data_IF_825714774701
#
_entry.id   IF_825714774701
#
_cell.length_a   1.000
_cell.length_b   1.000
_cell.length_c   1.000
_cell.angle_alpha   90.00
_cell.angle_beta   90.00
_cell.angle_gamma   90.00
#
_symmetry.space_group_name_H-M   'P 1'
#
loop_
_entity.id
_entity.type
_entity.pdbx_description
1 polymer ?
#
# COMPACT_ATOMS: atom_id res chain seq x y z
N UNK A 1 -25.34 -16.49 35.42
CA UNK A 1 -23.61 -17.05 35.10
C UNK A 1 -23.54 -15.89 34.42
N UNK A 2 -22.54 -14.92 34.83
CA UNK A 2 -21.68 -13.89 33.89
C UNK A 2 -20.91 -14.88 33.25
N UNK A 3 -20.67 -14.74 31.77
CA UNK A 3 -19.41 -14.89 31.03
C UNK A 3 -18.26 -14.30 31.67
N UNK A 4 -17.69 -14.74 32.25
CA UNK A 4 -16.17 -13.96 32.57
C UNK A 4 -15.35 -14.20 30.82
N UNK A 5 -15.83 -12.92 30.50
CA UNK A 5 -14.99 -11.77 29.12
C UNK A 5 -13.19 -12.62 29.23
N UNK A 6 -13.00 -13.34 28.74
CA UNK A 6 -11.71 -13.56 28.40
C UNK A 6 -11.34 -12.69 27.95
N UNK A 7 -10.08 -11.97 29.17
CA UNK A 7 -9.13 -10.84 28.68
C UNK A 7 -7.66 -11.14 27.92
N UNK A 8 -8.20 -11.74 26.90
CA UNK A 8 -7.00 -12.23 25.96
C UNK A 8 -6.57 -11.19 24.80
N UNK A 9 -6.59 -9.80 25.02
CA UNK A 9 -6.08 -8.85 23.90
C UNK A 9 -4.74 -8.83 24.32
N UNK A 10 -4.28 -8.54 23.53
CA UNK A 10 -2.90 -7.72 23.42
C UNK A 10 -2.24 -9.13 23.18
N UNK A 11 -1.78 -10.39 22.67
CA UNK A 11 -1.51 -11.88 23.11
C UNK A 11 -1.07 -12.02 21.31
N UNK A 12 0.31 -12.25 21.73
CA UNK A 12 1.40 -12.79 20.50
C UNK A 12 0.99 -14.29 20.21
N UNK A 13 0.15 -14.70 19.45
CA UNK A 13 -0.28 -16.51 18.98
C UNK A 13 0.26 -16.90 17.99
N UNK A 14 0.40 -18.12 18.21
CA UNK A 14 1.46 -18.86 16.87
C UNK A 14 -0.15 -18.62 16.12
N UNK A 15 0.30 -18.31 14.57
CA UNK A 15 -0.26 -18.67 13.36
C UNK A 15 -0.59 -20.48 12.95
N UNK A 16 -1.63 -21.28 13.55
CA UNK A 16 -1.96 -22.35 13.19
C UNK A 16 -2.89 -22.80 12.23
N UNK A 17 -2.60 -24.36 11.84
CA UNK A 17 -3.10 -24.95 10.58
C UNK A 17 -4.42 -25.92 11.28
N UNK A 18 -4.92 -26.90 10.64
CA UNK A 18 -6.68 -27.22 11.10
C UNK A 18 -6.12 -28.33 11.77
N UNK A 19 -4.62 -28.73 12.06
CA UNK A 19 -4.41 -29.73 13.13
C UNK A 19 -3.69 -28.89 14.17
N UNK A 20 -3.67 -27.88 14.52
CA UNK A 20 -2.98 -26.95 15.46
C UNK A 20 -1.73 -26.99 15.40
N UNK A 21 -1.42 -27.21 14.64
CA UNK A 21 0.68 -27.24 14.01
C UNK A 21 1.05 -25.25 13.74
N UNK A 22 1.83 -25.04 14.32
CA UNK A 22 2.51 -23.98 14.18
C UNK A 22 2.88 -23.64 12.67
N UNK A 23 2.33 -22.72 11.94
CA UNK A 23 2.79 -22.30 10.61
C UNK A 23 3.63 -21.31 10.31
N UNK A 24 4.98 -21.66 9.36
CA UNK A 24 6.06 -20.25 9.69
C UNK A 24 5.76 -19.93 7.89
N UNK A 25 5.51 -19.11 7.42
CA UNK A 25 5.77 -18.71 6.26
C UNK A 25 6.80 -17.86 5.93
N UNK A 26 7.73 -18.67 4.85
CA UNK A 26 8.90 -18.43 4.41
C UNK A 26 9.93 -19.85 4.38
N UNK A 27 11.07 -19.93 3.03
CA UNK A 27 11.69 -21.14 3.46
C UNK A 27 13.07 -20.74 3.76
N UNK A 28 14.25 -21.65 3.23
CA UNK A 28 15.42 -21.39 3.56
C UNK A 28 15.91 -20.55 2.79
N UNK A 29 16.28 -19.18 3.37
CA UNK A 29 17.26 -18.17 2.66
C UNK A 29 16.38 -17.81 2.13
N UNK A 30 15.24 -17.44 2.33
CA UNK A 30 13.90 -16.13 2.01
C UNK A 30 14.49 -15.00 2.80
N UNK A 31 14.44 -13.99 2.20
CA UNK A 31 14.83 -12.21 3.35
C UNK A 31 13.93 -11.89 3.18
N UNK A 32 13.27 -11.71 3.90
CA UNK A 32 12.12 -11.05 4.33
C UNK A 32 12.48 -9.78 4.97
N UNK A 33 13.09 -9.13 4.92
CA UNK A 33 13.23 -7.87 5.76
C UNK A 33 12.83 -6.80 4.75
N UNK A 34 11.62 -6.03 5.39
CA UNK A 34 11.19 -5.17 4.25
C UNK A 34 10.02 -5.81 3.19
N UNK A 35 9.49 -6.86 3.94
CA UNK A 35 8.43 -7.84 3.43
C UNK A 35 7.16 -6.89 3.47
N UNK A 36 6.27 -6.89 2.12
CA UNK A 36 4.90 -6.14 3.04
C UNK A 36 3.96 -7.07 2.25
N UNK A 37 2.53 -7.59 2.52
CA UNK A 37 1.89 -8.85 2.32
C UNK A 37 0.34 -7.56 2.18
N UNK A 38 -0.69 -8.33 1.37
CA UNK A 38 -1.90 -8.73 1.26
C UNK A 38 -2.93 -9.89 0.89
N UNK A 39 -3.54 -9.37 2.05
CA UNK A 39 -5.02 -10.78 1.43
C UNK A 39 -5.56 -10.53 0.64
N UNK A 40 -6.14 -10.77 -0.58
CA UNK A 40 -6.96 -11.16 -1.45
C UNK A 40 -7.51 -12.37 -1.98
N UNK A 41 -7.42 -12.12 -3.39
CA UNK A 41 -8.36 -13.08 -4.26
C UNK A 41 -9.77 -13.23 -4.38
N UNK A 42 -10.28 -14.00 -5.28
CA UNK A 42 -12.06 -13.80 -5.53
C UNK A 42 -12.50 -14.37 -3.51
N UNK A 43 -11.72 -15.01 -3.17
CA UNK A 43 -12.31 -15.24 -1.68
C UNK A 43 -11.70 -14.55 -0.91
N UNK A 44 -10.77 -14.01 -0.57
CA UNK A 44 -9.97 -13.37 0.38
C UNK A 44 -9.16 -14.33 1.13
N UNK A 45 -8.91 -15.26 0.22
CA UNK A 45 -7.95 -16.52 0.99
C UNK A 45 -6.59 -16.73 0.19
N UNK A 46 -6.37 -15.59 -0.07
CA UNK A 46 -4.80 -15.61 -0.77
C UNK A 46 -4.14 -14.02 0.27
N UNK A 47 -2.88 -14.81 0.62
CA UNK A 47 -1.97 -14.52 0.93
C UNK A 47 -0.79 -13.63 -0.11
N UNK A 48 -0.96 -12.47 -0.58
CA UNK A 48 -0.13 -12.16 -1.82
C UNK A 48 1.38 -11.74 -0.75
N UNK A 49 2.75 -11.80 -0.79
CA UNK A 49 3.71 -11.41 0.00
C UNK A 49 4.86 -11.27 -1.31
N UNK A 50 5.20 -9.83 -0.96
CA UNK A 50 6.48 -9.55 -1.95
C UNK A 50 7.60 -9.15 -0.92
N UNK A 51 8.37 -9.47 -1.09
CA UNK A 51 10.10 -9.49 -0.70
C UNK A 51 10.95 -9.40 -1.51
N UNK A 52 12.29 -8.94 -1.02
CA UNK A 52 13.86 -8.62 -1.44
C UNK A 52 13.43 -9.81 -2.51
N UNK A 53 14.75 -9.35 -3.50
CA UNK A 53 15.28 -9.71 -5.08
C UNK A 53 13.77 -10.44 -5.86
N UNK A 54 13.25 -9.13 -5.91
CA UNK A 54 12.06 -8.86 -6.57
C UNK A 54 11.22 -10.06 -6.48
N UNK A 55 10.98 -10.57 -5.42
CA UNK A 55 9.91 -11.83 -5.31
C UNK A 55 8.85 -11.43 -5.24
N UNK A 56 7.68 -12.13 -5.52
CA UNK A 56 6.15 -12.16 -5.15
C UNK A 56 5.77 -14.03 -4.82
N UNK A 57 4.92 -13.85 -3.82
CA UNK A 57 4.40 -15.77 -3.63
C UNK A 57 3.45 -15.64 -3.35
N UNK A 58 1.97 -16.39 -3.70
CA UNK A 58 1.05 -16.48 -3.09
C UNK A 58 0.74 -18.01 -2.69
N UNK A 59 0.46 -17.24 -1.05
CA UNK A 59 0.10 -18.40 -0.38
C UNK A 59 -1.06 -18.90 0.43
N UNK A 60 -1.65 -19.89 -0.26
CA UNK A 60 -3.24 -20.28 0.52
C UNK A 60 -3.82 -20.24 1.96
N UNK A 61 -4.22 -19.52 2.28
CA UNK A 61 -5.20 -19.27 3.56
C UNK A 61 -5.67 -20.26 3.97
N UNK A 62 -6.52 -21.18 3.58
CA UNK A 62 -7.30 -22.32 3.19
C UNK A 62 -6.72 -23.48 4.12
N UNK A 63 -5.47 -24.16 2.30
CA UNK A 63 -4.96 -25.18 2.97
C UNK A 63 -3.45 -24.77 3.20
N UNK A 64 -3.17 -23.62 3.99
CA UNK A 64 -1.80 -23.22 4.24
C UNK A 64 -0.53 -23.79 3.28
N UNK A 65 -0.55 -23.61 2.17
CA UNK A 65 0.34 -24.06 0.93
C UNK A 65 1.22 -22.26 -0.03
N UNK A 66 2.06 -22.38 -0.21
CA UNK A 66 2.49 -21.86 -1.24
C UNK A 66 1.66 -22.63 -2.41
N UNK A 67 1.20 -21.25 -3.23
CA UNK A 67 0.92 -21.86 -4.80
C UNK A 67 1.30 -21.60 -6.03
N UNK A 68 2.34 -20.37 -5.92
CA UNK A 68 2.88 -19.69 -6.78
C UNK A 68 4.32 -19.00 -6.24
N UNK A 69 5.11 -18.95 -6.95
CA UNK A 69 6.33 -17.83 -6.82
C UNK A 69 6.51 -17.25 -8.16
N UNK A 70 6.81 -16.03 -8.05
CA UNK A 70 7.27 -15.47 -9.88
C UNK A 70 7.96 -14.40 -9.13
N UNK A 71 9.21 -13.77 -10.26
CA UNK A 71 9.79 -12.37 -9.93
C UNK A 71 9.03 -11.10 -10.60
N UNK A 72 8.85 -10.22 -9.63
CA UNK A 72 8.66 -8.94 -10.14
C UNK A 72 9.45 -8.41 -11.36
N UNK A 73 8.72 -7.95 -12.50
CA UNK A 73 9.76 -7.75 -13.67
C UNK A 73 10.43 -6.09 -13.75
N UNK A 74 11.24 -5.91 -13.20
CA UNK A 74 12.00 -4.88 -12.43
C UNK A 74 13.28 -4.74 -12.45
N UNK A 75 14.37 -3.30 -12.73
CA UNK A 75 15.55 -3.17 -12.63
C UNK A 75 15.98 -2.92 -11.46
N UNK A 76 15.51 -2.54 -10.76
CA UNK A 76 15.73 -2.48 -9.22
C UNK A 76 16.22 -3.32 -8.44
N UNK A 77 17.21 -3.75 -7.79
CA UNK A 77 18.16 -4.56 -7.09
C UNK A 77 17.10 -5.24 -5.61
N UNK A 78 16.78 -4.32 -5.12
CA UNK A 78 16.18 -4.19 -4.15
C UNK A 78 14.61 -4.00 -4.21
N UNK A 79 13.91 -4.60 -3.79
CA UNK A 79 12.58 -4.35 -3.66
C UNK A 79 12.11 -4.72 -2.02
N UNK A 80 12.04 -3.88 -1.13
CA UNK A 80 12.11 -3.90 0.13
C UNK A 80 11.54 -2.13 1.10
N UNK A 81 10.30 -2.54 1.92
CA UNK A 81 10.10 -1.15 2.44
C UNK A 81 9.46 -0.92 1.29
N UNK A 82 8.73 -0.85 0.72
CA UNK A 82 7.72 -0.96 -0.04
C UNK A 82 5.93 -0.74 0.17
N UNK A 83 5.80 -0.06 -0.85
CA UNK A 83 4.27 0.43 -1.09
C UNK A 83 3.86 -0.97 -1.58
N UNK A 84 2.73 -1.84 -1.20
CA UNK A 84 1.98 -2.74 -1.89
C UNK A 84 0.81 -2.54 -1.02
N UNK A 85 -0.16 -2.46 -1.91
CA UNK A 85 -1.63 -2.21 -2.18
C UNK A 85 -2.57 -3.06 -3.12
N UNK A 86 -3.67 -3.25 -1.90
CA UNK A 86 -5.11 -4.16 -2.81
C UNK A 86 -5.48 -2.87 -3.85
N UNK A 87 -5.85 -3.32 -4.89
CA UNK A 87 -6.73 -2.17 -5.70
C UNK A 87 -8.34 -2.63 -4.80
N UNK A 88 -9.21 -1.49 -4.64
CA UNK A 88 -10.85 -1.96 -4.45
C UNK A 88 -11.12 -1.74 -5.50
N UNK A 89 -12.09 -3.23 -5.72
CA UNK A 89 -12.91 -3.39 -6.94
C UNK A 89 -14.05 -2.25 -6.64
N UNK A 90 -14.45 -1.65 -7.96
CA UNK A 90 -15.29 -0.41 -7.15
C UNK A 90 -17.27 -1.12 -7.86
N UNK A 91 -17.72 -1.62 -6.65
CA UNK A 91 -18.95 -2.30 -7.02
C UNK A 91 -19.61 -1.59 -8.69
N UNK A 92 -19.66 -0.63 -9.11
CA UNK A 92 -20.14 0.10 -10.27
C UNK A 92 -19.39 -0.47 -11.71
N UNK A 93 -18.15 -1.08 -11.56
CA UNK A 93 -17.33 -1.59 -12.51
C UNK A 93 -17.73 -3.32 -12.59
N UNK A 94 -17.86 -3.70 -11.45
CA UNK A 94 -18.85 -5.18 -11.70
C UNK A 94 -19.97 -4.83 -12.33
N UNK A 95 -20.63 -3.88 -11.73
CA UNK A 95 -22.22 -4.06 -12.64
C UNK A 95 -22.25 -3.78 -13.83
N UNK A 96 -21.34 -3.36 -14.50
CA UNK A 96 -21.18 -2.68 -15.99
C UNK A 96 -20.41 -3.91 -16.55
N UNK A 97 -18.99 -4.45 -15.88
CA UNK A 97 -19.21 -5.76 -16.64
C UNK A 97 -19.99 -7.14 -16.65
N UNK A 98 -20.62 -6.82 -15.62
CA UNK A 98 -21.56 -8.24 -15.89
C UNK A 98 -22.71 -8.00 -16.75
N UNK A 99 -23.12 -7.19 -17.43
CA UNK A 99 -24.00 -7.33 -18.94
C UNK A 99 -23.36 -7.76 -20.17
N UNK A 100 -22.16 -7.99 -20.21
CA UNK A 100 -21.39 -7.99 -21.11
C UNK A 100 -21.32 -10.27 -21.26
N UNK A 101 -22.19 -11.16 -21.62
CA UNK A 101 -21.94 -12.83 -21.38
C UNK A 101 -20.95 -13.15 -22.15
N UNK A 102 -19.65 -12.57 -21.41
CA UNK A 102 -18.54 -13.51 -21.74
C UNK A 102 -17.61 -13.69 -20.50
N UNK A 103 -17.53 -15.01 -19.85
CA UNK A 103 -16.66 -15.22 -18.78
C UNK A 103 -16.04 -14.11 -17.82
N UNK A 104 -16.74 -13.55 -17.03
CA UNK A 104 -15.56 -12.10 -16.74
C UNK A 104 -15.21 -12.89 -15.56
N UNK A 105 -13.34 -12.71 -16.08
CA UNK A 105 -12.08 -13.61 -15.34
C UNK A 105 -11.97 -12.19 -14.47
N UNK A 106 -12.72 -12.42 -12.99
CA UNK A 106 -12.41 -11.22 -12.10
C UNK A 106 -10.45 -11.33 -11.41
N UNK A 107 -9.94 -10.53 -12.07
CA UNK A 107 -8.36 -10.93 -11.51
C UNK A 107 -8.65 -9.91 -10.52
N UNK A 108 -7.63 -10.34 -9.44
CA UNK A 108 -7.33 -10.15 -8.32
C UNK A 108 -6.03 -8.84 -8.81
N UNK A 109 -6.48 -7.01 -8.49
CA UNK A 109 -5.51 -6.14 -8.69
C UNK A 109 -4.61 -5.46 -7.58
N UNK A 110 -3.42 -5.41 -7.72
CA UNK A 110 -2.53 -4.99 -6.82
C UNK A 110 -1.85 -3.83 -7.53
N UNK A 111 -1.11 -3.28 -6.58
CA UNK A 111 -0.34 -2.10 -7.30
C UNK A 111 1.08 -2.13 -6.25
N UNK A 112 2.75 -1.63 -6.77
CA UNK A 112 3.51 -1.81 -6.15
C UNK A 112 4.15 -0.48 -6.77
N UNK A 113 4.93 0.01 -5.88
CA UNK A 113 5.73 0.88 -5.86
C UNK A 113 6.69 1.13 -4.71
N UNK A 114 8.21 1.25 -5.45
CA UNK A 114 9.21 1.04 -4.88
C UNK A 114 10.68 1.59 -5.42
N UNK A 115 10.80 2.99 -5.56
CA UNK A 115 12.21 3.53 -6.09
C UNK A 115 11.31 3.72 -7.35
N UNK A 116 12.31 3.62 -8.64
CA UNK A 116 12.03 3.90 -9.57
C UNK A 116 10.96 2.98 -9.90
N UNK A 117 10.54 1.64 -9.34
CA UNK A 117 10.07 0.37 -9.97
C UNK A 117 8.23 0.89 -9.75
N UNK A 118 7.09 0.76 -10.60
CA UNK A 118 5.82 0.79 -10.23
C UNK A 118 4.95 0.00 -11.05
N UNK A 119 4.46 -0.76 -10.71
CA UNK A 119 3.67 -1.78 -10.99
C UNK A 119 2.27 -1.96 -10.50
N UNK A 120 1.32 -2.15 -11.88
CA UNK A 120 -0.11 -2.83 -11.96
C UNK A 120 0.37 -4.25 -11.95
N UNK A 121 -0.21 -5.32 -11.03
CA UNK A 121 -0.13 -6.69 -10.70
C UNK A 121 -1.54 -7.51 -10.88
N UNK A 122 -2.36 -7.55 -11.97
CA UNK A 122 -2.76 -8.51 -11.64
C UNK A 122 -2.71 -9.94 -11.08
N UNK A 123 -3.69 -10.99 -10.78
CA UNK A 123 -3.30 -12.78 -10.31
C UNK A 123 -4.43 -12.72 -10.62
N UNK A 124 -4.44 -13.87 -11.96
CA UNK A 124 -5.37 -14.75 -12.58
C UNK A 124 -5.49 -16.05 -11.82
N UNK A 125 -6.57 -16.44 -10.98
CA UNK A 125 -6.52 -17.45 -10.12
C UNK A 125 -6.83 -18.57 -10.45
N UNK A 126 -7.52 -18.66 -11.95
CA UNK A 126 -8.09 -19.70 -12.74
C UNK A 126 -6.38 -20.34 -13.36
N UNK A 127 -6.02 -19.80 -13.59
CA UNK A 127 -4.47 -20.16 -14.40
C UNK A 127 -3.20 -20.08 -13.65
N UNK A 128 -3.74 -19.49 -12.44
CA UNK A 128 -1.99 -19.33 -11.45
C UNK A 128 -1.08 -18.41 -11.93
N UNK A 129 -1.71 -17.26 -12.83
CA UNK A 129 -0.80 -16.82 -14.09
C UNK A 129 -0.68 -14.95 -12.70
N UNK A 130 0.40 -14.21 -13.19
CA UNK A 130 0.88 -12.95 -13.19
C UNK A 130 0.75 -12.13 -14.03
N UNK A 131 0.25 -11.27 -14.04
CA UNK A 131 0.42 -10.13 -15.65
C UNK A 131 1.01 -8.78 -14.87
N UNK A 132 1.66 -8.18 -15.33
CA UNK A 132 2.42 -6.86 -15.11
C UNK A 132 2.68 -5.80 -15.99
N UNK A 133 2.06 -4.81 -15.46
CA UNK A 133 2.08 -3.57 -16.24
C UNK A 133 2.83 -2.36 -15.35
N UNK A 134 3.86 -1.95 -16.00
CA UNK A 134 4.71 -0.92 -15.62
C UNK A 134 3.90 0.38 -15.33
N UNK A 135 3.93 0.94 -14.47
CA UNK A 135 3.26 2.62 -14.04
C UNK A 135 4.55 3.74 -13.56
N UNK A 136 4.24 4.69 -14.51
CA UNK A 136 5.54 5.74 -14.45
C UNK A 136 5.27 6.28 -12.50
N UNK A 137 6.47 6.00 -12.28
CA UNK A 137 6.94 6.77 -10.97
C UNK A 137 7.66 8.13 -10.78
N UNK A 138 6.27 9.25 -10.77
CA UNK A 138 6.66 10.55 -10.29
C UNK A 138 8.91 10.84 -10.25
N UNK A 139 9.25 11.48 -10.78
CA UNK A 139 10.66 11.76 -10.19
C UNK A 139 10.93 12.20 -8.97
N UNK A 140 10.43 12.60 -8.01
CA UNK A 140 10.69 12.94 -6.51
C UNK A 140 10.50 11.99 -5.87
N UNK A 141 9.86 10.36 -5.98
CA UNK A 141 9.50 9.74 -5.44
C UNK A 141 10.76 7.99 -5.91
N UNK A 142 11.37 8.52 -7.63
CA UNK A 142 12.01 7.24 -8.05
C UNK A 142 13.47 6.73 -7.12
N UNK A 143 14.15 7.88 -6.12
CA UNK A 143 15.06 7.39 -5.06
C UNK A 143 14.46 6.96 -3.68
N UNK A 144 13.22 6.88 -3.69
CA UNK A 144 12.79 6.23 -2.04
C UNK A 144 12.09 5.49 -2.16
N UNK A 145 12.42 4.67 -1.01
CA UNK A 145 11.40 3.23 -0.34
C UNK A 145 11.06 4.22 1.23
N UNK A 146 10.76 2.94 2.07
CA UNK A 146 10.39 3.18 3.90
C UNK A 146 9.68 4.38 3.71
N UNK A 147 8.55 4.24 3.20
CA UNK A 147 7.62 5.96 3.47
C UNK A 147 6.66 4.91 4.35
N UNK A 148 6.03 6.27 5.67
CA UNK A 148 4.53 5.40 5.57
C UNK A 148 3.65 5.43 4.44
N UNK A 149 2.68 4.41 4.32
CA UNK A 149 1.43 5.08 3.34
C UNK A 149 0.30 4.28 3.73
N UNK A 150 -0.74 4.87 3.23
CA UNK A 150 -2.21 4.31 3.38
C UNK A 150 -3.04 4.29 2.27
N UNK A 151 -3.71 3.88 1.83
CA UNK A 151 -4.84 3.51 0.88
C UNK A 151 -6.29 3.23 1.28
N UNK A 152 -6.96 4.65 1.22
CA UNK A 152 -8.41 5.02 0.93
C UNK A 152 -8.77 5.74 0.37
N UNK A 153 -10.07 4.75 -0.34
CA UNK A 153 -10.73 5.81 -1.62
C UNK A 153 -10.25 5.78 -2.91
N UNK A 154 -9.55 4.54 -3.40
CA UNK A 154 -8.81 4.50 -4.77
C UNK A 154 -7.43 5.62 -4.77
N UNK A 155 -7.10 6.21 -3.40
CA UNK A 155 -5.89 7.14 -3.52
C UNK A 155 -4.73 6.25 -2.43
N UNK A 156 -4.18 6.53 -2.88
CA UNK A 156 -2.53 6.45 -1.90
C UNK A 156 -1.98 7.35 -1.63
N UNK A 157 -1.58 7.63 -0.21
CA UNK A 157 -0.81 8.57 0.27
C UNK A 157 0.43 8.27 0.77
N UNK A 158 1.24 8.65 0.25
CA UNK A 158 2.65 8.72 0.51
C UNK A 158 2.94 9.32 1.81
N UNK A 159 4.08 9.23 2.65
CA UNK A 159 4.46 10.27 3.97
C UNK A 159 5.98 9.93 4.05
N UNK A 160 6.75 10.81 3.27
CA UNK A 160 8.09 11.09 3.65
C UNK A 160 9.04 9.85 2.64
N UNK A 161 9.81 9.35 3.53
CA UNK A 161 10.82 8.03 3.10
C UNK A 161 11.96 7.94 2.80
N UNK A 162 12.77 7.47 3.08
CA UNK A 162 14.07 7.51 2.43
C UNK A 162 14.99 6.75 1.03
N UNK A 163 16.11 7.11 0.94
CA UNK A 163 16.80 6.55 -0.21
C UNK A 163 17.77 5.05 -0.18
N UNK A 164 17.30 4.92 1.19
CA UNK A 164 18.34 3.39 1.96
C UNK A 164 19.85 3.53 1.80
N UNK A 165 20.17 4.58 1.34
CA UNK A 165 21.92 4.82 1.12
C UNK A 165 22.48 4.79 2.54
N UNK A 166 23.62 4.27 2.30
CA UNK A 166 24.56 3.87 3.95
C UNK A 166 25.56 4.61 3.90
N UNK A 167 25.87 5.23 3.13
CA UNK A 167 26.90 6.52 3.22
C UNK A 167 25.99 7.82 2.64
N UNK A 168 25.04 7.92 2.14
CA UNK A 168 24.78 9.45 2.17
C UNK A 168 23.10 9.46 2.08
N UNK A 169 22.29 9.32 3.30
CA UNK A 169 20.76 9.06 3.46
C UNK A 169 20.09 10.29 3.18
N UNK A 170 19.42 10.40 2.11
CA UNK A 170 18.36 11.65 1.94
C UNK A 170 16.93 11.31 2.84
N UNK A 171 16.39 11.75 3.63
CA UNK A 171 15.07 11.44 4.31
C UNK A 171 14.24 12.54 3.43
N UNK A 172 13.18 12.08 3.07
CA UNK A 172 12.02 12.93 2.40
C UNK A 172 11.27 13.56 3.63
N UNK A 173 10.96 14.69 3.43
CA UNK A 173 9.55 15.46 4.43
C UNK A 173 8.26 15.09 3.24
N UNK A 174 8.07 14.63 2.25
CA UNK A 174 7.31 15.20 1.34
C UNK A 174 6.12 14.13 1.45
N UNK A 175 4.68 14.91 1.39
CA UNK A 175 3.99 14.36 1.13
C UNK A 175 3.24 13.88 0.05
N UNK A 176 3.17 12.65 -0.77
CA UNK A 176 2.82 12.18 -2.27
C UNK A 176 1.55 11.88 -2.48
N UNK A 177 0.64 11.99 -3.54
CA UNK A 177 -0.88 11.23 -3.41
C UNK A 177 -0.39 10.58 -4.66
N UNK A 178 -0.87 9.40 -5.17
CA UNK A 178 -1.32 8.32 -5.88
C UNK A 178 -3.37 8.43 -6.54
N UNK A 179 -3.36 8.69 -7.13
CA UNK A 179 -4.81 8.35 -7.88
C UNK A 179 -4.61 7.28 -8.61
N UNK A 180 -5.64 6.19 -8.21
CA UNK A 180 -5.23 4.61 -9.00
C UNK A 180 -6.86 4.39 -9.94
N UNK A 181 -7.59 5.61 -9.95
CA UNK A 181 -8.62 5.53 -11.28
C UNK A 181 -7.76 6.22 -12.34
N UNK A 182 -7.52 6.95 -11.46
CA UNK A 182 -6.54 8.07 -12.75
C UNK A 182 -5.67 7.70 -13.55
N UNK A 183 -4.17 6.80 -12.63
CA UNK A 183 -3.12 6.61 -12.85
C UNK A 183 -2.18 7.92 -12.62
N UNK A 184 -2.64 8.45 -12.03
CA UNK A 184 -1.91 10.25 -11.66
C UNK A 184 -1.00 10.14 -10.50
N UNK A 185 0.24 10.57 -10.29
CA UNK A 185 1.08 10.90 -9.42
C UNK A 185 0.30 12.70 -8.89
N UNK A 186 0.10 13.07 -8.27
CA UNK A 186 -0.37 14.24 -7.15
C UNK A 186 0.86 14.72 -6.25
N UNK A 187 0.60 15.90 -6.19
CA UNK A 187 1.98 16.84 -5.30
C UNK A 187 0.90 17.58 -4.26
N UNK A 188 1.13 17.49 -3.06
CA UNK A 188 1.07 18.64 -2.57
C UNK A 188 1.93 19.43 -2.00
N UNK A 189 1.25 21.00 -1.96
CA UNK A 189 2.04 21.65 -1.41
C UNK A 189 2.64 21.55 0.44
N UNK A 190 1.54 20.84 1.02
CA UNK A 190 1.94 21.04 2.34
C UNK A 190 3.11 19.63 2.48
N UNK A 191 3.71 19.56 3.44
CA UNK A 191 5.02 18.52 3.53
C UNK A 191 4.68 18.15 5.29
N UNK A 192 5.57 16.99 5.47
CA UNK A 192 5.62 16.76 6.98
C UNK A 192 6.32 17.80 7.89
N UNK A 193 6.26 18.06 8.78
CA UNK A 193 6.95 19.28 9.86
C UNK A 193 8.72 19.14 9.96
N UNK A 194 8.62 17.37 9.44
CA UNK A 194 10.37 17.20 9.76
C UNK A 194 10.53 15.68 8.50
N UNK A 195 11.84 15.92 7.97
CA UNK A 195 11.91 14.23 7.21
C UNK A 195 11.73 13.47 8.32
N UNK A 196 11.46 12.27 7.67
CA UNK A 196 10.76 10.96 8.22
C UNK A 196 10.99 9.92 7.24
N UNK A 197 11.93 9.14 7.49
CA UNK A 197 11.50 7.46 7.08
C UNK A 197 11.29 6.06 8.02
N UNK A 198 10.80 5.39 7.46
CA UNK A 198 10.72 4.28 8.27
C UNK A 198 10.11 4.04 9.45
N UNK A 199 9.06 4.81 8.84
CA UNK A 199 8.03 5.01 9.39
C UNK A 199 6.06 4.39 8.97
N UNK A 200 5.42 4.19 9.95
CA UNK A 200 4.24 3.28 9.67
C UNK A 200 2.97 3.94 9.90
N UNK A 201 2.08 4.05 8.47
CA UNK A 201 1.26 5.17 8.30
C UNK A 201 -0.25 4.19 8.97
N UNK A 202 -1.37 4.53 9.09
CA UNK A 202 -2.30 3.63 10.15
C UNK A 202 -3.61 4.49 9.85
N UNK A 203 -4.45 4.19 9.30
CA UNK A 203 -5.83 4.67 8.99
C UNK A 203 -6.53 4.69 10.83
N UNK A 204 -7.32 5.43 11.07
CA UNK A 204 -8.02 5.50 12.04
C UNK A 204 -9.45 4.66 11.55
N UNK A 205 -10.43 4.14 12.83
CA UNK A 205 -11.21 3.18 12.58
C UNK A 205 -12.37 3.65 11.29
N UNK A 206 -12.33 4.92 11.85
CA UNK A 206 -13.40 6.13 10.94
C UNK A 206 -12.98 6.41 9.87
N UNK A 207 -11.76 5.90 9.25
CA UNK A 207 -11.25 6.49 8.31
C UNK A 207 -11.15 7.99 7.88
N UNK A 208 -11.43 8.88 9.02
CA UNK A 208 -11.23 10.01 9.08
C UNK A 208 -9.68 10.62 9.28
N UNK A 209 -8.64 9.78 9.84
CA UNK A 209 -7.45 10.46 9.94
C UNK A 209 -6.24 9.40 9.64
N UNK A 210 -4.87 9.73 9.21
CA UNK A 210 -3.86 8.95 9.30
C UNK A 210 -2.71 9.13 10.47
N UNK A 211 -2.84 8.46 11.14
CA UNK A 211 -1.58 8.36 11.87
C UNK A 211 -0.28 7.44 11.57
N UNK A 212 0.64 8.30 11.88
CA UNK A 212 2.16 8.22 11.77
C UNK A 212 3.06 7.77 12.51
N UNK A 213 3.38 6.51 12.98
CA UNK A 213 4.17 6.56 14.10
C UNK A 213 5.74 5.60 14.00
N UNK A 214 6.32 6.62 14.56
CA UNK A 214 7.98 5.63 14.93
C UNK A 214 8.68 6.80 13.24
N UNK A 215 9.43 5.65 12.87
CA UNK A 215 10.60 6.67 12.02
C UNK A 215 11.85 6.55 12.47
N UNK A 216 12.64 7.32 11.55
CA UNK A 216 14.28 7.36 11.26
C UNK A 216 14.13 8.95 11.11
N UNK A 217 14.83 10.30 11.53
CA UNK A 217 15.28 11.30 10.80
C UNK A 217 16.56 11.50 9.95
N UNK A 218 17.25 12.39 9.77
CA UNK A 218 18.08 12.64 8.29
C UNK A 218 19.36 11.96 9.08
N UNK A 219 19.57 12.32 10.25
CA UNK A 219 20.52 11.72 11.35
C UNK A 219 20.53 10.10 11.01
N UNK A 220 19.60 9.59 11.17
CA UNK A 220 19.17 7.67 11.03
C UNK A 220 19.16 7.55 12.67
N UNK A 221 18.53 8.69 13.19
CA UNK A 221 18.56 8.30 14.87
C UNK A 221 17.03 7.83 14.91
N UNK A 222 16.55 7.03 15.35
CA UNK A 222 14.57 6.63 15.75
C UNK A 222 14.63 8.12 16.67
N UNK A 223 13.21 7.96 16.13
CA UNK A 223 11.99 9.06 16.48
C UNK A 223 10.78 8.63 17.00
N UNK A 224 10.22 8.94 17.91
CA UNK A 224 9.01 8.39 18.84
C UNK A 224 8.36 9.59 18.46
N UNK A 225 8.07 10.09 17.28
CA UNK A 225 7.01 10.60 16.46
C UNK A 225 5.82 9.62 16.17
N UNK A 226 4.50 10.45 16.64
CA UNK A 226 3.45 10.21 16.53
C UNK A 226 2.78 11.57 15.98
N UNK A 227 2.44 11.94 14.78
CA UNK A 227 1.79 12.35 13.83
C UNK A 227 -0.05 12.40 13.98
N UNK A 228 -1.01 13.19 13.31
CA UNK A 228 -2.07 12.89 12.94
C UNK A 228 -2.36 13.67 11.87
N UNK A 229 -2.78 13.10 11.21
CA UNK A 229 -3.66 14.44 10.13
C UNK A 229 -4.84 14.07 9.62
N UNK A 230 -6.03 14.85 9.21
CA UNK A 230 -6.78 14.60 8.57
C UNK A 230 -6.69 14.06 7.47
N UNK A 231 -7.57 12.95 6.70
CA UNK A 231 -7.62 12.38 5.29
C UNK A 231 -8.47 13.73 4.44
N UNK A 232 -9.19 14.24 5.12
CA UNK A 232 -9.74 15.69 4.04
C UNK A 232 -8.89 16.73 3.56
N UNK A 233 -7.95 16.65 4.65
CA UNK A 233 -6.59 17.56 4.79
C UNK A 233 -5.90 17.67 2.96
N UNK A 234 -5.82 15.78 2.45
CA UNK A 234 -5.16 15.58 1.09
C UNK A 234 -6.09 14.74 0.19
N UNK A 235 -7.52 15.20 0.59
CA UNK A 235 -8.82 15.00 -0.45
C UNK A 235 -9.12 16.15 -0.97
N UNK A 236 -8.59 16.79 -1.26
CA UNK A 236 -9.11 18.00 -2.04
C UNK A 236 -8.51 18.18 -3.35
N UNK A 237 -8.83 17.88 -4.67
CA UNK A 237 -9.10 18.16 -5.96
C UNK A 237 -10.40 19.06 -5.95
N UNK A 238 -11.48 18.69 -5.65
CA UNK A 238 -12.64 19.58 -6.62
C UNK A 238 -13.20 20.42 -5.51
N UNK A 239 -13.26 20.51 -4.36
CA UNK A 239 -13.79 21.81 -3.43
C UNK A 239 -12.64 23.01 -3.30
N UNK A 240 -11.91 23.31 -3.46
CA UNK A 240 -10.99 24.32 -4.24
C UNK A 240 -10.89 25.07 -5.60
N UNK A 241 -11.07 24.03 -6.25
CA UNK A 241 -11.58 24.30 -8.04
C UNK A 241 -12.89 24.97 -7.92
N UNK A 242 -13.53 24.22 -7.25
CA UNK A 242 -15.28 24.38 -7.52
C UNK A 242 -15.42 26.20 -6.59
N UNK A 243 -14.43 26.40 -5.43
CA UNK A 243 -14.74 27.22 -5.15
C UNK A 243 -13.76 28.49 -5.87
N UNK A 244 -13.23 28.06 -6.35
CA UNK A 244 -12.11 28.96 -7.42
C UNK A 244 -12.95 29.66 -8.40
N UNK A 245 -13.67 28.52 -9.41
CA UNK A 245 -14.52 29.07 -10.17
C UNK A 245 -15.85 29.47 -9.80
N UNK A 246 -16.57 29.25 -8.77
CA UNK A 246 -17.41 30.32 -7.84
C UNK A 246 -17.26 31.39 -7.77
N UNK A 247 -16.28 31.38 -7.36
CA UNK A 247 -15.85 33.05 -6.89
C UNK A 247 -15.19 33.86 -8.08
N UNK A 248 -14.82 33.61 -8.88
CA UNK A 248 -14.19 34.19 -10.22
C UNK A 248 -15.35 34.53 -11.24
N UNK A 249 -16.70 33.61 -11.31
CA UNK A 249 -18.12 33.94 -11.33
C UNK A 249 -18.50 34.62 -11.17
N UNK A 250 -18.75 34.87 -9.71
CA UNK A 250 -19.64 36.19 -9.40
C UNK A 250 -18.49 37.42 -9.28
N UNK A 251 -17.08 37.55 -9.75
CA UNK A 251 -16.16 38.75 -9.86
C UNK A 251 -16.67 39.33 -11.32
N UNK A 252 -16.89 38.05 -12.19
CA UNK A 252 -17.00 38.67 -13.71
C UNK A 252 -18.46 39.39 -13.79
N UNK A 253 -19.37 38.91 -13.18
CA UNK A 253 -20.64 39.66 -13.14
C UNK A 253 -21.17 41.19 -12.28
N UNK A 254 -20.33 41.47 -11.36
CA UNK A 254 -20.07 42.91 -11.41
C UNK A 254 -19.01 43.48 -12.56
#
# INVERSE_FOLDING_TARGET
KKKKKNNNHNQWVHFKDNRKRPIIIGRDNDDYVGVSAVIGGKNNNLLFITYQYNNISVFDLNTFRFIKHDTLPTNNNLISFHCFVSKSENKQEQEMMKTNEGKNKQNYQMLLFCKKTGLSIEYDEDNNTFQFHQIPVCHDMKSFNFYAYVCINDVILFFGGSNGNLFGTVVSKSVRKYSIRENKWMIFQNALPSPLGDCVGILSEDNTCVHIIGGRNENRSAVSTQMKTKVCLWDVPHLVIFVQIIENYFIKQK
#
